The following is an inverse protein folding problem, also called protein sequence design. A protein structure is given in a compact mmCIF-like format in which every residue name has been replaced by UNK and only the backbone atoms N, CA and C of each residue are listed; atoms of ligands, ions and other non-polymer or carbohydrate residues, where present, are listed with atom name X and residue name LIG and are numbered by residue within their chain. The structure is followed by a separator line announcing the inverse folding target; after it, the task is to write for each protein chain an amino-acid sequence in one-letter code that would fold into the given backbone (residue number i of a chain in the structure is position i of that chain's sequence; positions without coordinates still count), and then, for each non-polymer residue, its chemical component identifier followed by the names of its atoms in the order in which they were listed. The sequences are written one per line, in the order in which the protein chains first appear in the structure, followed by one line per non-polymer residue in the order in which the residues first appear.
data_IF_352592686735
#
_entry.id   IF_352592686735
#
_cell.length_a   1.000
_cell.length_b   1.000
_cell.length_c   1.000
_cell.angle_alpha   90.00
_cell.angle_beta   90.00
_cell.angle_gamma   90.00
#
_symmetry.space_group_name_H-M   'P 1'
#
loop_
_entity.id
_entity.type
_entity.pdbx_description
1 polymer ?
#
# COMPACT_ATOMS: atom_id res chain seq x y z
N UNK A 1 -18.80 -24.93 4.03
CA UNK A 1 -18.47 -23.44 3.78
C UNK A 1 -17.10 -23.68 3.19
N UNK A 2 -17.31 -23.45 1.74
CA UNK A 2 -15.72 -23.55 1.17
C UNK A 2 -14.93 -22.06 1.07
N UNK A 3 -14.28 -22.43 2.41
CA UNK A 3 -12.81 -21.33 2.39
C UNK A 3 -11.63 -20.99 1.03
N UNK A 4 -12.12 -20.35 0.17
CA UNK A 4 -11.69 -19.88 -0.65
C UNK A 4 -9.95 -19.17 -0.66
N UNK A 5 -9.42 -20.05 -0.66
CA UNK A 5 -7.67 -19.05 -0.71
C UNK A 5 -7.46 -18.49 -1.06
N UNK A 6 -7.85 -17.12 -0.30
CA UNK A 6 -7.42 -15.49 -1.03
C UNK A 6 -6.17 -15.33 -0.04
N UNK A 7 -4.78 -15.10 -1.25
CA UNK A 7 -3.95 -14.91 -0.77
C UNK A 7 -3.83 -13.11 -0.74
N UNK A 8 -2.89 -12.78 -0.09
CA UNK A 8 -3.10 -11.16 0.25
C UNK A 8 -1.91 -10.71 0.99
N UNK A 9 -1.49 -9.78 0.09
CA UNK A 9 -0.35 -9.01 0.13
C UNK A 9 -0.86 -7.15 0.69
N UNK A 10 0.25 -7.13 1.55
CA UNK A 10 0.63 -5.35 1.93
C UNK A 10 1.50 -5.18 1.29
N UNK A 11 1.18 -3.96 -0.04
CA UNK A 11 2.56 -3.60 -0.39
C UNK A 11 2.49 -1.95 -0.32
N UNK A 12 3.87 -1.50 -0.61
CA UNK A 12 4.60 -0.13 -0.68
C UNK A 12 4.79 0.28 -1.87
N UNK A 13 4.39 1.37 -2.29
CA UNK A 13 4.89 1.87 -3.26
C UNK A 13 6.30 2.49 -3.46
N UNK A 14 7.26 1.97 -3.89
CA UNK A 14 8.89 2.38 -4.14
C UNK A 14 9.32 3.52 -5.29
N UNK A 15 8.72 3.40 -6.57
CA UNK A 15 8.91 3.99 -7.50
C UNK A 15 7.34 3.87 -8.50
N UNK A 16 7.40 5.29 -9.48
CA UNK A 16 6.23 5.14 -9.94
C UNK A 16 7.22 5.49 -11.84
N UNK A 17 6.25 4.87 -12.70
CA UNK A 17 7.19 4.97 -14.32
C UNK A 17 6.17 5.19 -14.63
N UNK A 18 5.64 6.99 -14.94
CA UNK A 18 4.96 8.01 -15.48
C UNK A 18 4.85 7.00 -17.03
N UNK A 19 6.03 7.38 -17.91
CA UNK A 19 5.79 7.21 -18.98
C UNK A 19 5.89 5.60 -19.58
N UNK A 20 5.82 4.51 -18.39
CA UNK A 20 5.78 3.33 -19.01
C UNK A 20 4.20 2.84 -18.66
N UNK A 21 3.65 3.91 -17.74
CA UNK A 21 2.63 3.20 -16.93
C UNK A 21 2.24 2.21 -16.18
N UNK A 22 3.78 2.37 -15.70
CA UNK A 22 3.62 1.18 -14.23
C UNK A 22 4.31 1.28 -13.03
N UNK A 23 4.60 1.06 -11.92
CA UNK A 23 4.95 1.66 -10.62
C UNK A 23 5.59 0.12 -9.89
N UNK A 24 6.76 0.52 -9.46
CA UNK A 24 7.38 -0.88 -8.37
C UNK A 24 6.76 -0.46 -7.03
N UNK A 25 6.69 -2.14 -6.30
CA UNK A 25 6.14 -2.49 -4.91
C UNK A 25 7.06 -3.07 -4.14
N UNK A 26 7.19 -2.87 -3.11
CA UNK A 26 8.00 -4.17 -2.22
C UNK A 26 6.25 -4.45 -1.07
N UNK A 27 6.00 -5.67 -1.44
CA UNK A 27 4.99 -6.68 -0.90
C UNK A 27 5.37 -7.22 0.46
N UNK A 28 4.79 -7.40 1.20
CA UNK A 28 4.91 -8.26 2.36
C UNK A 28 3.67 -8.90 2.50
N UNK A 29 3.71 -10.21 2.85
CA UNK A 29 2.75 -11.61 2.80
C UNK A 29 1.55 -10.72 4.14
N UNK A 30 0.17 -10.98 4.00
CA UNK A 30 -0.47 -10.41 5.99
C UNK A 30 -0.20 -11.13 6.60
N UNK A 31 -0.14 -12.62 6.68
CA UNK A 31 -0.50 -13.99 7.38
C UNK A 31 1.06 -14.57 7.80
N UNK A 32 1.60 -14.14 7.36
CA UNK A 32 3.05 -14.55 8.31
C UNK A 32 4.33 -13.99 8.13
N UNK A 33 4.46 -12.68 7.87
CA UNK A 33 5.81 -11.38 7.96
C UNK A 33 6.20 -12.17 6.51
N UNK A 34 6.28 -12.81 5.58
CA UNK A 34 6.91 -13.39 4.86
C UNK A 34 8.08 -12.58 4.02
N UNK A 35 9.28 -13.10 2.91
CA UNK A 35 9.85 -12.03 2.32
C UNK A 35 9.35 -10.77 1.79
N UNK A 36 10.16 -9.90 2.16
CA UNK A 36 9.60 -8.64 1.13
C UNK A 36 9.99 -9.32 0.02
N UNK A 37 9.30 -8.80 -0.93
CA UNK A 37 9.10 -9.45 -2.56
C UNK A 37 8.64 -8.06 -3.45
N UNK A 38 9.80 -7.83 -4.38
CA UNK A 38 10.03 -6.71 -5.45
C UNK A 38 9.35 -6.76 -6.50
N UNK A 39 8.11 -6.01 -7.02
CA UNK A 39 7.37 -6.54 -7.84
C UNK A 39 6.85 -4.91 -8.76
N UNK A 40 6.62 -5.14 -10.15
CA UNK A 40 6.39 -3.84 -11.08
C UNK A 40 4.66 -4.27 -11.62
N UNK A 41 4.13 -3.21 -11.29
CA UNK A 41 2.56 -3.48 -11.23
C UNK A 41 2.16 -2.05 -12.60
N UNK A 42 0.99 -2.86 -13.14
CA UNK A 42 0.52 -1.66 -14.34
C UNK A 42 0.00 -0.35 -13.76
N UNK A 43 -0.42 -0.09 -14.01
CA UNK A 43 -1.47 1.06 -14.29
C UNK A 43 -2.94 0.93 -14.15
N UNK A 44 -2.81 -0.01 -15.38
CA UNK A 44 -4.37 -0.85 -15.74
C UNK A 44 -4.69 -1.46 -14.62
N UNK A 45 -4.00 -2.17 -13.70
CA UNK A 45 -4.34 -3.05 -12.18
C UNK A 45 -4.82 -1.93 -10.66
N UNK A 46 -4.73 -0.65 -11.15
CA UNK A 46 -5.19 0.78 -10.09
C UNK A 46 -6.46 0.88 -10.71
N UNK A 47 -7.72 0.87 -9.96
CA UNK A 47 -8.64 1.54 -10.49
C UNK A 47 -8.89 2.95 -10.62
N UNK A 48 -9.60 3.36 -11.30
CA UNK A 48 -9.78 4.96 -11.79
C UNK A 48 -9.51 6.14 -10.35
N UNK A 49 -10.59 5.56 -9.64
CA UNK A 49 -11.09 6.00 -8.00
C UNK A 49 -9.82 6.05 -7.14
N UNK A 50 -8.49 5.06 -7.55
CA UNK A 50 -7.84 5.04 -6.37
C UNK A 50 -6.31 5.53 -6.78
N UNK A 51 -6.52 5.81 -8.57
CA UNK A 51 -5.17 6.09 -9.11
C UNK A 51 -4.57 7.30 -8.57
N UNK A 52 -5.58 8.41 -8.23
CA UNK A 52 -5.11 10.33 -7.19
C UNK A 52 -3.94 9.18 -6.73
N UNK A 53 -4.38 8.60 -5.28
CA UNK A 53 -3.41 7.80 -4.04
C UNK A 53 -1.91 7.08 -4.52
N UNK A 54 -1.72 6.71 -5.82
CA UNK A 54 -0.40 6.28 -6.55
C UNK A 54 0.81 7.27 -6.99
N UNK A 55 1.34 6.91 -5.44
CA UNK A 55 2.38 7.93 -5.26
C UNK A 55 3.71 7.12 -4.71
N UNK A 56 4.75 7.27 -4.48
CA UNK A 56 5.77 6.67 -4.01
C UNK A 56 5.88 7.14 -1.76
N UNK A 57 5.09 5.64 -1.60
CA UNK A 57 4.96 5.52 -0.26
C UNK A 57 4.09 5.09 0.32
N UNK A 58 2.95 5.32 -0.73
CA UNK A 58 1.51 4.98 -0.85
C UNK A 58 1.61 2.75 -0.47
N UNK A 59 0.37 3.19 0.36
CA UNK A 59 0.27 1.72 0.95
C UNK A 59 -0.93 1.20 0.19
N UNK A 60 -1.26 -0.14 -0.05
CA UNK A 60 -1.87 -1.18 -1.05
C UNK A 60 -2.39 -2.50 -0.43
N UNK A 61 -3.43 -2.98 -0.08
CA UNK A 61 -3.57 -4.12 -0.60
C UNK A 61 -3.58 -4.11 -1.70
N UNK A 62 -2.74 -5.64 -2.10
CA UNK A 62 -3.17 -6.65 -3.26
C UNK A 62 -4.13 -8.01 -2.59
N UNK A 63 -4.82 -8.42 -3.35
CA UNK A 63 -5.61 -9.50 -3.07
C UNK A 63 -6.16 -10.28 -4.36
N UNK A 64 -5.13 -11.33 -4.56
CA UNK A 64 -5.38 -12.53 -5.45
C UNK A 64 -6.66 -13.57 -4.90
N UNK A 65 -7.53 -13.67 -5.93
CA UNK A 65 -8.98 -14.96 -5.40
C UNK A 65 -9.71 -15.32 -6.42
N UNK A 66 -10.76 -14.96 -6.21
CA UNK A 66 -12.01 -15.53 -6.77
C UNK A 66 -13.37 -14.24 -6.38
N UNK A 67 -13.70 -13.54 -7.78
CA UNK A 67 -14.97 -13.08 -7.63
C UNK A 67 -16.13 -13.76 -7.68
N UNK A 68 -17.32 -13.17 -7.26
CA UNK A 68 -18.71 -13.71 -7.62
C UNK A 68 -19.62 -12.63 -7.99
N UNK A 69 -19.63 -12.82 -9.27
CA UNK A 69 -20.64 -12.01 -10.11
C UNK A 69 -22.05 -12.45 -10.65
N UNK A 70 -22.75 -12.25 -10.69
CA UNK A 70 -23.86 -12.76 -11.33
C UNK A 70 -23.94 -14.69 -11.01
N UNK A 71 -23.11 -15.18 -10.40
CA UNK A 71 -23.69 -16.73 -9.83
C UNK A 71 -22.57 -17.17 -10.59
N UNK A 72 -21.45 -16.18 -11.45
CA UNK A 72 -20.27 -16.76 -12.49
C UNK A 72 -18.93 -16.76 -11.14
N UNK A 73 -18.05 -17.76 -11.47
CA UNK A 73 -16.59 -17.33 -10.11
C UNK A 73 -16.13 -17.02 -11.80
N UNK A 74 -14.90 -15.69 -10.82
CA UNK A 74 -14.30 -15.67 -11.96
C UNK A 74 -13.10 -15.07 -11.35
N UNK A 75 -11.33 -15.56 -11.65
CA UNK A 75 -10.18 -15.67 -10.97
C UNK A 75 -10.18 -13.59 -10.89
N UNK A 76 -9.69 -13.26 -9.69
CA UNK A 76 -9.61 -11.65 -9.89
C UNK A 76 -8.60 -11.16 -9.18
N UNK A 77 -7.53 -10.42 -9.46
CA UNK A 77 -6.34 -9.88 -9.04
C UNK A 77 -7.07 -8.13 -8.60
N UNK A 78 -6.95 -7.68 -7.39
CA UNK A 78 -7.71 -6.62 -7.11
C UNK A 78 -6.39 -5.83 -6.06
N UNK A 79 -6.16 -4.80 -6.53
CA UNK A 79 -5.33 -3.49 -5.51
C UNK A 79 -6.30 -2.83 -5.21
N UNK A 80 -6.05 -2.04 -3.69
CA UNK A 80 -7.20 -1.72 -3.25
C UNK A 80 -5.96 -0.46 -2.42
N UNK A 81 -5.68 0.78 -2.66
CA UNK A 81 -4.92 1.81 -1.75
C UNK A 81 -5.55 2.10 -0.62
N UNK A 82 -4.83 2.36 0.55
CA UNK A 82 -5.64 3.01 1.97
C UNK A 82 -5.15 4.24 2.15
N UNK A 83 -6.44 4.55 2.30
CA UNK A 83 -6.62 6.24 2.20
C UNK A 83 -6.46 6.48 3.70
N UNK A 84 -4.81 6.94 3.48
CA UNK A 84 -4.28 7.58 4.36
C UNK A 84 -4.92 9.26 4.69
N UNK A 85 -5.42 9.70 6.01
CA UNK A 85 -5.19 11.14 5.93
C UNK A 85 -4.12 11.76 5.33
N UNK A 86 -4.69 13.01 4.76
CA UNK A 86 -3.26 14.48 4.07
C UNK A 86 -2.82 14.95 5.26
N UNK A 87 -1.44 14.31 5.29
CA UNK A 87 -0.44 15.40 6.15
C UNK A 87 -0.52 16.92 6.04
N UNK A 88 -1.06 17.71 6.73
CA UNK A 88 -1.10 19.17 6.46
C UNK A 88 0.45 19.76 6.87
N UNK A 89 1.11 20.43 6.48
CA UNK A 89 2.17 21.21 7.31
C UNK A 89 2.38 21.41 8.66
N UNK A 90 1.24 22.02 9.04
CA UNK A 90 0.38 22.05 10.20
C UNK A 90 1.10 20.93 11.61
N UNK A 91 0.80 19.71 10.74
CA UNK A 91 0.46 18.03 11.42
C UNK A 91 1.99 17.36 11.55
N UNK A 92 3.16 17.93 10.43
CA UNK A 92 4.66 18.19 10.56
C UNK A 92 5.37 18.89 11.62
N UNK A 93 5.01 20.51 11.60
CA UNK A 93 5.30 21.03 12.29
C UNK A 93 5.37 20.70 13.95
N UNK A 94 4.43 20.19 13.95
CA UNK A 94 4.00 19.01 15.26
C UNK A 94 4.59 18.42 15.68
N UNK A 95 4.70 17.48 15.17
CA UNK A 95 5.50 16.20 14.74
C UNK A 95 7.05 16.98 15.17
N UNK A 96 7.48 17.73 14.23
CA UNK A 96 8.88 18.30 14.41
C UNK A 96 9.32 18.80 15.94
N UNK A 97 8.18 19.51 16.09
CA UNK A 97 8.22 20.34 18.05
C UNK A 97 8.41 19.71 19.13
N UNK A 98 7.56 18.39 18.48
CA UNK A 98 7.32 17.23 19.77
C UNK A 98 9.06 16.47 19.73
N UNK A 99 9.48 16.00 18.57
CA UNK A 99 10.95 15.23 18.56
C UNK A 99 11.70 16.25 19.13
N UNK A 100 11.82 17.23 18.85
CA UNK A 100 12.72 17.95 19.24
C UNK A 100 12.62 18.37 20.80
N UNK A 101 11.55 18.40 21.61
CA UNK A 101 11.03 18.07 22.43
C UNK A 101 11.71 16.99 23.20
N UNK A 102 11.46 15.76 22.53
CA UNK A 102 11.95 14.52 23.43
C UNK A 102 12.74 14.37 23.39
N UNK A 103 14.01 14.63 22.38
CA UNK A 103 15.52 15.20 22.36
C UNK A 103 15.96 15.59 23.03
N UNK A 104 15.48 16.78 23.57
CA UNK A 104 15.92 17.46 24.22
C UNK A 104 16.08 17.12 25.52
N UNK A 105 15.29 16.21 25.91
CA UNK A 105 14.97 15.36 27.10
C UNK A 105 15.81 14.27 27.43
N UNK A 106 16.53 13.97 26.61
CA UNK A 106 17.37 12.68 26.32
C UNK A 106 18.67 12.81 26.80
N UNK A 107 18.74 12.36 28.14
CA UNK A 107 20.24 12.99 29.24
C UNK A 107 21.11 11.42 28.06
N UNK A 108 21.84 11.74 27.83
CA UNK A 108 22.96 10.81 26.86
C UNK A 108 24.01 10.67 28.28
N UNK A 109 24.52 9.49 28.74
CA UNK A 109 25.49 9.23 29.50
C UNK A 109 26.62 8.67 28.51
#
# INVERSE_FOLDING_TARGET
MAEQHVHKWEGIVSEVFEEEGSFSAILTGLNNGGPKEEVTLSFEEVSEEDMPLLKPGAIFYWNIGYEKLHGQVKKASIIRFKRLPEWTKKDWDQIMDKANELEKGIEWE
#
